data_IF_525920760952
#
_entry.id   IF_525920760952
#
_cell.length_a   1.000
_cell.length_b   1.000
_cell.length_c   1.000
_cell.angle_alpha   90.00
_cell.angle_beta   90.00
_cell.angle_gamma   90.00
#
_symmetry.space_group_name_H-M   'P 1'
#
loop_
_entity.id
_entity.type
_entity.pdbx_description
1 polymer ?
#
# COMPACT_ATOMS: atom_id res chain seq x y z
N UNK A 1 3.85 -12.43 16.33
CA UNK A 1 4.39 -11.19 16.20
C UNK A 1 3.42 -9.85 16.98
N UNK A 2 4.33 -9.16 17.66
CA UNK A 2 3.20 -8.13 18.43
C UNK A 2 2.67 -7.24 17.18
N UNK A 3 1.11 -6.91 17.08
CA UNK A 3 0.54 -5.99 16.80
C UNK A 3 1.34 -4.76 16.03
N UNK A 4 1.08 -4.20 14.96
CA UNK A 4 2.05 -3.19 14.29
C UNK A 4 2.41 -1.66 15.44
N UNK A 5 1.11 -1.79 16.06
CA UNK A 5 1.68 -0.54 16.92
C UNK A 5 2.25 -0.90 18.17
N UNK A 6 2.21 -2.15 18.68
CA UNK A 6 3.32 -2.57 19.78
C UNK A 6 4.73 -2.43 19.09
N UNK A 7 5.11 -3.03 17.89
CA UNK A 7 6.31 -3.53 17.21
C UNK A 7 6.88 -1.42 16.95
N UNK A 8 5.92 -0.79 16.89
CA UNK A 8 6.12 0.32 16.39
C UNK A 8 6.60 1.24 18.06
N UNK A 9 6.16 0.91 18.81
CA UNK A 9 6.40 1.75 20.07
C UNK A 9 8.07 1.01 20.50
N UNK A 10 8.24 -0.26 20.65
CA UNK A 10 8.99 -0.68 21.03
C UNK A 10 10.20 -0.42 20.43
N UNK A 11 10.27 -0.31 18.78
CA UNK A 11 10.89 0.23 18.30
C UNK A 11 11.84 2.11 17.80
N UNK A 12 10.42 3.19 18.24
CA UNK A 12 10.85 3.80 18.23
C UNK A 12 10.13 4.47 19.38
N UNK A 13 10.77 4.50 20.37
CA UNK A 13 10.07 5.12 21.89
C UNK A 13 10.19 6.60 22.09
N UNK A 14 10.24 7.14 21.22
CA UNK A 14 10.42 8.71 20.95
C UNK A 14 9.18 9.65 20.10
N UNK A 15 8.62 8.70 19.55
CA UNK A 15 7.13 8.58 18.30
C UNK A 15 6.13 8.53 19.17
N UNK A 16 5.26 9.18 19.23
CA UNK A 16 4.00 8.82 19.74
C UNK A 16 3.26 8.35 19.09
N UNK A 17 2.78 7.42 19.32
CA UNK A 17 1.81 5.68 18.64
C UNK A 17 0.61 5.85 18.91
N UNK A 18 -0.34 6.12 18.19
CA UNK A 18 -1.81 5.91 18.83
C UNK A 18 -2.56 5.12 18.22
N UNK A 19 -3.80 3.92 18.29
CA UNK A 19 -3.96 3.09 17.84
C UNK A 19 -5.38 3.82 17.49
N UNK A 20 -6.07 3.87 16.03
CA UNK A 20 -7.11 4.47 15.47
C UNK A 20 -7.30 4.05 14.16
N UNK A 21 -8.69 4.14 13.33
CA UNK A 21 -8.99 4.31 11.89
C UNK A 21 -8.50 5.24 11.75
N UNK A 22 -8.72 5.52 9.90
CA UNK A 22 -8.41 6.45 9.20
C UNK A 22 -9.51 7.45 8.85
N UNK A 23 -10.80 6.82 9.13
CA UNK A 23 -11.97 7.26 9.21
C UNK A 23 -12.05 8.07 10.18
N UNK A 24 -11.80 8.12 11.61
CA UNK A 24 -12.28 8.55 13.10
C UNK A 24 -10.47 8.83 13.36
N UNK A 25 -9.66 10.03 13.00
CA UNK A 25 -8.36 9.83 13.93
C UNK A 25 -8.55 10.98 15.27
N UNK A 26 -8.25 10.23 15.96
CA UNK A 26 -8.38 10.45 17.89
C UNK A 26 -7.50 11.73 17.75
N UNK A 27 -7.43 12.65 16.68
CA UNK A 27 -6.89 13.87 17.06
C UNK A 27 -7.20 15.33 17.10
N UNK A 28 -7.45 16.28 17.75
CA UNK A 28 -7.91 17.74 17.40
C UNK A 28 -7.62 18.27 16.05
N UNK A 29 -8.68 19.61 15.50
CA UNK A 29 -8.03 19.81 14.29
C UNK A 29 -7.28 20.50 14.37
N UNK A 30 -6.74 20.70 13.09
CA UNK A 30 -5.62 21.59 13.13
C UNK A 30 -4.28 21.43 13.53
N UNK A 31 -4.00 20.52 14.34
CA UNK A 31 -3.07 19.83 15.74
C UNK A 31 -1.42 19.94 14.23
N UNK A 32 -1.80 19.53 13.23
CA UNK A 32 -0.19 18.73 12.70
C UNK A 32 -0.52 19.82 11.23
N UNK A 33 0.92 19.68 11.06
CA UNK A 33 1.77 20.57 9.79
C UNK A 33 1.68 19.52 8.50
N UNK A 34 1.69 18.40 8.54
CA UNK A 34 1.28 17.05 7.73
C UNK A 34 1.04 15.62 8.05
N UNK A 35 -0.18 15.35 7.18
CA UNK A 35 -0.81 14.14 7.25
C UNK A 35 0.19 13.22 5.89
N UNK A 36 0.30 12.04 6.44
CA UNK A 36 0.89 11.42 5.20
C UNK A 36 0.17 9.87 5.50
N UNK A 37 -0.57 9.22 4.13
CA UNK A 37 -0.96 8.05 4.18
C UNK A 37 -0.12 7.25 3.39
N UNK A 38 0.71 6.12 3.66
CA UNK A 38 1.99 5.19 2.58
C UNK A 38 1.62 4.34 2.33
N UNK A 39 0.85 3.65 1.23
CA UNK A 39 0.52 2.62 0.99
C UNK A 39 -0.93 1.80 1.96
N UNK A 40 -1.43 3.38 2.05
CA UNK A 40 -2.84 3.12 2.92
C UNK A 40 -4.18 3.19 2.47
N UNK A 41 -3.80 3.68 1.57
CA UNK A 41 -5.81 4.22 1.45
C UNK A 41 -6.25 3.41 0.50
N UNK A 42 -6.22 2.80 -0.20
CA UNK A 42 -6.42 1.54 -1.06
C UNK A 42 -7.10 0.57 0.17
N UNK A 43 -6.75 0.61 1.22
CA UNK A 43 -7.21 -0.36 2.39
C UNK A 43 -8.65 0.28 3.32
N UNK A 44 -8.96 1.70 3.27
CA UNK A 44 -9.45 2.30 4.02
C UNK A 44 -11.07 2.10 3.84
N UNK A 45 -11.89 1.38 4.28
CA UNK A 45 -13.57 1.34 4.28
C UNK A 45 -13.81 2.51 2.90
N UNK A 46 -13.78 3.56 3.45
CA UNK A 46 -14.25 5.26 2.69
C UNK A 46 -13.01 5.97 2.94
N UNK A 47 -12.00 6.02 1.76
CA UNK A 47 -11.17 6.92 1.70
C UNK A 47 -11.13 8.17 1.55
N UNK A 48 -12.04 8.30 0.94
CA UNK A 48 -12.71 10.43 0.91
C UNK A 48 -12.92 10.56 2.59
N UNK A 49 -13.66 9.64 3.40
CA UNK A 49 -13.52 10.16 4.72
C UNK A 49 -12.40 9.97 5.24
N UNK A 50 -11.72 9.26 4.84
CA UNK A 50 -10.10 8.87 6.04
C UNK A 50 -9.61 10.30 5.64
N UNK A 51 -9.06 10.50 3.89
CA UNK A 51 -8.66 11.93 3.31
C UNK A 51 -8.89 13.35 4.61
N UNK A 52 -10.52 13.00 4.29
CA UNK A 52 -11.19 13.94 4.88
C UNK A 52 -10.42 14.53 6.57
N UNK A 53 -10.27 13.35 7.09
CA UNK A 53 -9.73 13.07 8.58
C UNK A 53 -8.74 13.83 8.63
N UNK A 54 -7.57 13.11 8.00
CA UNK A 54 -6.13 13.66 7.82
C UNK A 54 -6.03 15.58 7.54
N UNK A 55 -7.01 15.96 6.58
CA UNK A 55 -7.40 17.18 6.54
C UNK A 55 -7.64 18.13 7.66
N UNK A 56 -8.46 17.43 7.88
CA UNK A 56 -9.15 18.37 9.64
C UNK A 56 -8.28 17.90 10.52
N UNK A 57 -7.45 17.13 11.09
CA UNK A 57 -6.48 17.02 11.87
C UNK A 57 -5.15 18.22 11.50
N UNK A 58 -4.54 18.74 10.10
CA UNK A 58 -4.14 18.89 9.18
C UNK A 58 -4.32 21.01 9.52
N UNK A 59 -2.95 21.88 10.00
CA UNK A 59 -4.02 23.10 10.27
C UNK A 59 -4.41 24.01 8.50
N UNK A 60 -4.55 24.38 8.34
CA UNK A 60 -4.63 25.66 7.47
C UNK A 60 -3.44 25.43 6.73
N UNK A 61 -3.48 25.73 5.01
CA UNK A 61 -2.10 25.51 4.59
C UNK A 61 -1.04 24.41 5.08
N UNK A 62 -1.26 23.50 5.86
CA UNK A 62 -0.44 22.11 6.04
C UNK A 62 -0.86 21.08 4.58
N UNK A 63 -0.09 20.15 5.00
CA UNK A 63 0.04 19.43 3.69
C UNK A 63 -0.56 17.72 4.01
N UNK A 64 -1.51 17.53 3.15
CA UNK A 64 -1.92 15.81 3.24
C UNK A 64 -0.85 15.33 1.70
N UNK A 65 -0.66 13.95 2.07
CA UNK A 65 -0.28 13.58 1.13
C UNK A 65 0.12 11.83 1.19
N UNK A 66 -0.57 11.13 0.29
CA UNK A 66 -0.45 9.74 0.26
C UNK A 66 0.47 8.98 -1.05
N UNK A 67 0.39 8.08 -0.88
CA UNK A 67 1.25 7.11 -2.36
C UNK A 67 0.82 5.59 -2.26
N UNK A 68 0.07 5.17 -3.00
CA UNK A 68 -0.04 3.85 -3.29
C UNK A 68 0.62 3.13 -4.79
N UNK A 69 0.63 1.99 -4.48
CA UNK A 69 1.15 1.58 -5.55
C UNK A 69 -0.23 1.60 -6.89
N UNK A 70 0.71 1.51 -8.14
CA UNK A 70 0.29 1.22 -9.40
C UNK A 70 -0.38 -0.01 -9.72
N UNK A 71 -1.22 -0.40 -9.76
CA UNK A 71 -2.00 -1.87 -10.09
C UNK A 71 -1.08 -2.88 -10.97
N UNK A 72 -1.07 -2.12 -12.35
CA UNK A 72 -0.22 -3.13 -13.40
C UNK A 72 1.20 -3.07 -13.13
N UNK A 73 1.72 -1.86 -12.60
CA UNK A 73 3.27 -1.69 -12.65
C UNK A 73 3.82 -1.76 -10.81
N UNK A 74 3.10 -1.58 -9.94
CA UNK A 74 3.11 -1.94 -8.84
C UNK A 74 4.10 -3.04 -7.98
N UNK A 75 4.73 -3.13 -7.06
CA UNK A 75 5.43 -3.88 -6.48
C UNK A 75 5.13 -5.28 -6.28
N UNK A 76 3.90 -5.19 -6.32
CA UNK A 76 2.80 -6.46 -6.05
C UNK A 76 2.45 -7.30 -7.22
N UNK A 77 2.90 -6.54 -8.10
CA UNK A 77 2.36 -6.75 -10.00
C UNK A 77 2.99 -7.93 -10.33
N UNK A 78 4.55 -8.53 -9.70
CA UNK A 78 4.79 -9.67 -10.60
C UNK A 78 4.17 -11.16 -9.56
N UNK A 79 3.68 -10.96 -8.39
CA UNK A 79 2.94 -11.88 -7.44
C UNK A 79 1.71 -12.32 -8.31
N UNK A 80 0.59 -11.11 -8.49
CA UNK A 80 -0.63 -10.98 -8.89
C UNK A 80 -0.40 -11.18 -10.83
N UNK A 81 0.37 -11.14 -11.38
CA UNK A 81 1.30 -12.13 -12.64
C UNK A 81 1.48 -13.44 -12.31
N UNK A 82 1.93 -13.85 -11.52
CA UNK A 82 1.99 -15.31 -11.47
C UNK A 82 0.62 -16.11 -10.64
N UNK A 83 -0.45 -15.46 -9.95
CA UNK A 83 -1.45 -15.72 -9.53
C UNK A 83 -2.52 -16.02 -11.14
N UNK A 84 -2.18 -15.20 -11.76
CA UNK A 84 -2.78 -14.78 -13.12
C UNK A 84 -2.79 -15.88 -14.14
N UNK A 85 -1.69 -16.77 -14.20
CA UNK A 85 -1.49 -18.16 -14.71
C UNK A 85 -2.26 -18.84 -14.47
N UNK A 86 -2.46 -19.28 -13.11
CA UNK A 86 -3.12 -20.55 -12.88
C UNK A 86 -4.50 -19.85 -12.44
N UNK A 87 -4.93 -18.86 -11.94
CA UNK A 87 -6.54 -18.25 -11.88
C UNK A 87 -6.42 -16.68 -12.37
N UNK A 88 -6.97 -17.41 -13.86
CA UNK A 88 -7.38 -15.70 -14.77
C UNK A 88 -7.94 -15.01 -14.38
N UNK A 89 -9.32 -15.65 -13.36
CA UNK A 89 -10.10 -14.67 -12.57
C UNK A 89 -9.98 -13.88 -11.42
N UNK A 90 -8.75 -14.30 -10.58
CA UNK A 90 -8.35 -13.74 -9.25
C UNK A 90 -8.38 -12.42 -9.08
N UNK A 91 -8.90 -11.61 -8.32
CA UNK A 91 -9.14 -10.54 -8.03
C UNK A 91 -7.99 -9.91 -7.38
N UNK A 92 -7.34 -9.20 -7.81
CA UNK A 92 -6.06 -8.61 -7.12
C UNK A 92 -6.01 -7.41 -7.04
N UNK A 93 -5.03 -6.50 -6.35
CA UNK A 93 -5.45 -4.77 -5.57
C UNK A 93 -5.44 -3.81 -7.12
N UNK A 94 -4.99 -4.45 -8.44
CA UNK A 94 -5.34 -3.09 -9.37
C UNK A 94 -6.23 -2.44 -9.54
N UNK A 95 -7.72 -2.89 -9.23
CA UNK A 95 -8.43 -2.03 -8.98
C UNK A 95 -9.10 -0.92 -8.01
N UNK A 96 -7.73 -1.03 -6.69
CA UNK A 96 -7.98 -0.44 -5.53
C UNK A 96 -8.05 0.99 -5.87
N UNK A 97 -8.21 1.73 -4.40
CA UNK A 97 -8.35 3.44 -4.35
C UNK A 97 -6.99 3.47 -4.38
N UNK A 98 -6.83 4.88 -5.36
CA UNK A 98 -5.46 5.29 -5.72
C UNK A 98 -4.71 4.44 -6.61
N UNK A 99 -5.10 3.47 -6.61
CA UNK A 99 -4.10 2.84 -7.76
C UNK A 99 -4.02 2.82 -9.31
N UNK A 100 -4.26 3.93 -9.62
CA UNK A 100 -3.70 4.28 -11.37
C UNK A 100 -4.07 5.65 -10.74
N UNK A 101 -3.31 6.33 -12.19
CA UNK A 101 -3.00 7.20 -12.33
C UNK A 101 -4.31 8.39 -12.57
N UNK A 102 -4.45 9.24 -11.63
CA UNK A 102 -5.29 10.31 -11.34
C UNK A 102 -6.02 9.83 -10.27
N UNK A 103 -6.60 8.53 -10.10
CA UNK A 103 -7.65 8.25 -8.99
C UNK A 103 -7.24 8.81 -7.39
N UNK A 104 -5.47 9.40 -7.10
CA UNK A 104 -5.59 10.11 -6.56
C UNK A 104 -6.19 11.37 -6.09
N UNK A 105 -5.40 12.10 -7.31
CA UNK A 105 -6.24 13.56 -7.64
C UNK A 105 -7.88 13.59 -7.38
N UNK A 106 -8.25 12.72 -7.69
CA UNK A 106 -9.93 12.65 -7.64
C UNK A 106 -10.41 12.65 -6.23
N UNK A 107 -10.05 11.35 -5.54
CA UNK A 107 -10.15 11.30 -4.02
C UNK A 107 -10.00 12.74 -2.88
N UNK A 108 -8.59 13.02 -3.61
CA UNK A 108 -8.36 14.48 -2.79
C UNK A 108 -8.74 15.51 -2.87
N UNK A 109 -9.21 15.88 -4.47
CA UNK A 109 -10.75 16.68 -4.65
C UNK A 109 -11.82 16.29 -4.03
N UNK A 110 -12.21 15.61 -3.90
CA UNK A 110 -13.36 14.73 -2.92
C UNK A 110 -13.27 15.03 -1.70
N UNK A 111 -12.06 15.25 -0.62
CA UNK A 111 -12.23 15.23 0.39
C UNK A 111 -11.72 17.20 1.00
N UNK A 112 -12.02 18.18 -0.32
CA UNK A 112 -11.62 19.26 0.03
C UNK A 112 -10.54 19.67 -0.21
N UNK A 113 -9.21 18.57 -0.47
CA UNK A 113 -7.63 19.19 -0.64
C UNK A 113 -7.76 19.81 -2.12
N UNK A 114 -6.56 21.08 -1.78
CA UNK A 114 -6.54 21.90 -2.67
C UNK A 114 -5.02 21.99 -3.42
N UNK A 115 -4.90 22.10 -4.09
CA UNK A 115 -3.96 22.35 -5.54
C UNK A 115 -2.79 20.95 -5.88
N UNK A 116 -3.81 20.07 -5.74
CA UNK A 116 -3.67 18.87 -5.77
C UNK A 116 -2.47 18.29 -6.60
N UNK A 117 -1.37 17.46 -6.75
CA UNK A 117 -0.32 17.40 -7.49
C UNK A 117 -0.18 15.76 -7.31
N UNK A 118 0.05 15.56 -8.53
CA UNK A 118 0.11 14.03 -8.31
C UNK A 118 1.49 12.98 -9.21
N UNK A 119 2.14 12.37 -9.15
CA UNK A 119 3.38 12.03 -9.84
C UNK A 119 3.35 10.86 -9.29
N UNK A 120 3.83 10.20 -10.55
CA UNK A 120 4.42 8.53 -10.42
C UNK A 120 6.12 8.58 -9.38
N UNK A 121 6.29 7.59 -8.91
CA UNK A 121 7.56 7.40 -7.92
C UNK A 121 8.12 6.15 -8.61
N UNK A 122 8.69 6.04 -9.15
CA UNK A 122 9.52 4.63 -9.86
C UNK A 122 10.84 4.37 -8.75
N UNK A 123 10.45 3.00 -8.57
CA UNK A 123 11.48 2.68 -7.78
C UNK A 123 12.05 1.19 -8.22
N UNK A 124 13.39 0.80 -8.08
CA UNK A 124 14.27 -0.24 -8.37
C UNK A 124 14.56 -1.04 -6.98
N UNK A 125 14.27 -2.24 -6.46
CA UNK A 125 14.41 -3.03 -5.65
C UNK A 125 14.84 -4.74 -5.96
N UNK A 126 16.23 -4.65 -5.86
CA UNK A 126 17.26 -5.70 -6.16
C UNK A 126 16.72 -6.92 -4.51
N UNK A 127 16.23 -8.00 -5.25
CA UNK A 127 15.93 -8.98 -4.33
C UNK A 127 17.33 -10.05 -4.25
N UNK A 128 18.13 -10.14 -3.12
CA UNK A 128 19.19 -11.02 -3.63
C UNK A 128 18.52 -12.71 -4.02
N UNK A 129 17.51 -13.15 -3.59
CA UNK A 129 17.21 -14.23 -3.59
C UNK A 129 15.63 -14.30 -4.37
N UNK A 130 15.27 -15.27 -4.83
CA UNK A 130 13.90 -15.74 -4.94
C UNK A 130 12.81 -15.53 -3.22
N UNK A 131 13.68 -16.46 -2.73
CA UNK A 131 13.27 -16.45 -1.05
C UNK A 131 13.17 -15.62 -0.81
N UNK A 132 13.75 -14.50 -0.74
CA UNK A 132 13.45 -13.17 -0.02
C UNK A 132 12.33 -12.65 -0.51
N UNK A 133 12.03 -12.55 -1.75
CA UNK A 133 10.88 -11.98 -2.51
C UNK A 133 9.68 -12.57 -2.05
N UNK A 134 9.68 -14.24 -2.00
CA UNK A 134 8.34 -14.53 -1.69
C UNK A 134 7.99 -15.02 -0.40
N UNK A 135 9.11 -15.32 0.65
CA UNK A 135 8.80 -15.11 2.26
C UNK A 135 7.63 -14.49 2.63
N UNK A 136 7.70 -12.86 2.97
CA UNK A 136 6.93 -11.94 2.32
C UNK A 136 5.26 -12.18 2.37
N UNK A 137 5.14 -12.97 1.50
CA UNK A 137 3.28 -13.48 1.09
C UNK A 137 2.93 -14.31 2.18
N UNK A 138 3.74 -15.03 2.55
CA UNK A 138 3.69 -16.40 3.49
C UNK A 138 2.78 -15.90 4.88
N UNK A 139 3.25 -14.86 5.29
CA UNK A 139 3.22 -13.96 6.73
C UNK A 139 1.42 -13.68 6.13
N UNK A 140 0.15 -13.72 5.42
CA UNK A 140 -1.16 -13.63 5.74
C UNK A 140 -1.07 -11.94 5.92
N UNK A 141 -0.17 -11.12 5.15
CA UNK A 141 -0.56 -9.88 5.44
C UNK A 141 -0.94 -9.13 3.93
N UNK A 142 -2.34 -8.50 4.14
CA UNK A 142 -2.58 -7.95 2.85
C UNK A 142 -3.28 -8.81 2.17
N UNK A 143 -3.73 -8.31 0.53
CA UNK A 143 -4.94 -9.11 -0.51
C UNK A 143 -3.86 -10.55 -0.44
N UNK A 144 -2.33 -10.04 -1.09
CA UNK A 144 -1.69 -11.13 -1.69
C UNK A 144 -1.21 -12.23 -0.40
N UNK A 145 -1.08 -11.65 1.07
CA UNK A 145 -0.93 -12.63 1.91
C UNK A 145 -1.94 -13.83 2.26
N UNK A 146 -3.14 -13.19 2.31
CA UNK A 146 -4.70 -13.52 2.55
C UNK A 146 -4.80 -14.77 1.13
N UNK A 147 -4.29 -14.63 -0.02
CA UNK A 147 -4.88 -15.58 -1.14
C UNK A 147 -3.75 -16.61 -1.25
N UNK A 148 -2.32 -16.26 -0.90
CA UNK A 148 -1.80 -17.47 -0.16
C UNK A 148 -1.98 -18.37 0.78
N UNK A 149 -2.33 -17.48 1.84
CA UNK A 149 -3.17 -18.55 3.14
C UNK A 149 -4.35 -19.03 2.84
N UNK A 150 -5.34 -18.92 1.57
CA UNK A 150 -6.37 -19.82 1.79
C UNK A 150 -5.67 -20.74 0.65
N UNK A 151 -4.46 -20.52 -0.28
CA UNK A 151 -4.55 -21.87 -1.22
C UNK A 151 -4.66 -23.03 0.02
N UNK A 152 -4.37 -24.61 -0.72
CA UNK A 152 -3.81 -25.55 -0.25
C UNK A 152 -2.23 -25.95 -0.40
N UNK A 153 -1.54 -27.17 0.27
CA UNK A 153 -0.42 -26.92 0.31
C UNK A 153 0.32 -26.79 -1.44
N UNK A 154 -0.54 -27.86 -2.21
CA UNK A 154 0.02 -28.16 -3.25
C UNK A 154 -0.27 -26.62 -4.41
N UNK A 155 -1.25 -26.17 -4.01
CA UNK A 155 -1.32 -24.95 -4.83
C UNK A 155 -0.54 -23.62 -4.86
N UNK A 156 -0.35 -23.74 -3.53
CA UNK A 156 1.06 -22.61 -2.86
C UNK A 156 2.23 -23.76 -3.63
N UNK A 157 2.41 -24.43 -3.54
CA UNK A 157 3.89 -25.20 -4.17
C UNK A 157 3.87 -24.49 -5.52
N UNK A 158 2.54 -24.61 -6.20
CA UNK A 158 2.69 -24.76 -7.76
C UNK A 158 2.73 -23.11 -7.91
N UNK A 159 2.04 -22.19 -7.20
CA UNK A 159 2.65 -20.36 -7.11
C UNK A 159 3.57 -20.49 -7.22
N UNK A 160 4.26 -20.73 -6.21
CA UNK A 160 5.79 -20.74 -5.85
C UNK A 160 6.45 -21.27 -6.77
N UNK A 161 6.52 -22.19 -7.50
CA UNK A 161 6.87 -22.16 -8.86
C UNK A 161 6.82 -21.69 -10.22
N UNK A 162 5.83 -21.79 -10.26
CA UNK A 162 5.51 -20.57 -11.75
C UNK A 162 5.72 -19.09 -11.06
N UNK A 163 5.97 -19.06 -9.54
CA UNK A 163 6.13 -17.76 -9.56
C UNK A 163 7.95 -17.49 -9.96
N UNK A 164 8.70 -18.69 -9.21
CA UNK A 164 10.24 -18.66 -9.40
C UNK A 164 10.55 -18.53 -11.07
N UNK A 165 9.98 -19.60 -11.77
CA UNK A 165 9.94 -19.56 -13.02
C UNK A 165 9.73 -18.21 -13.65
N UNK A 166 9.22 -17.39 -13.47
CA UNK A 166 9.42 -15.76 -14.12
C UNK A 166 10.17 -15.11 -13.30
N UNK A 167 10.59 -15.32 -12.11
CA UNK A 167 11.89 -14.24 -11.89
C UNK A 167 13.05 -14.69 -11.88
N UNK A 168 13.31 -16.03 -11.80
CA UNK A 168 13.93 -16.91 -11.75
C UNK A 168 14.78 -16.83 -10.40
N UNK A 169 15.80 -17.79 -9.99
CA UNK A 169 16.57 -17.56 -8.51
C UNK A 169 17.43 -16.65 -7.89
N UNK A 170 17.19 -15.86 -8.66
CA UNK A 170 17.90 -14.40 -8.11
C UNK A 170 19.33 -14.33 -8.32
N UNK A 171 20.39 -12.85 -8.46
CA UNK A 171 19.53 -11.61 -8.08
C UNK A 171 18.75 -11.15 -9.00
N UNK A 172 17.48 -10.61 -9.07
CA UNK A 172 16.88 -9.64 -9.84
C UNK A 172 16.53 -8.80 -9.38
N UNK A 173 16.12 -7.84 -9.75
CA UNK A 173 15.21 -6.35 -9.85
C UNK A 173 14.06 -6.00 -9.75
N UNK A 174 12.76 -5.67 -9.38
CA UNK A 174 11.78 -5.55 -9.17
C UNK A 174 11.69 -4.26 -9.50
N UNK A 175 11.57 -3.69 -10.42
CA UNK A 175 10.93 -2.35 -10.63
C UNK A 175 9.43 -2.01 -11.04
N UNK A 176 9.51 -1.16 -9.45
CA UNK A 176 7.83 -0.68 -9.18
C UNK A 176 7.50 0.85 -9.26
N UNK A 177 6.13 0.99 -9.84
CA UNK A 177 5.86 2.73 -9.80
C UNK A 177 4.60 2.69 -8.55
N UNK A 178 4.42 3.58 -7.75
CA UNK A 178 3.62 4.12 -6.66
C UNK A 178 3.20 5.79 -7.31
N UNK A 179 1.96 5.85 -7.16
CA UNK A 179 0.99 6.76 -7.28
C UNK A 179 1.50 7.85 -6.77
N UNK A 180 2.07 8.73 -6.45
CA UNK A 180 2.24 9.84 -5.23
C UNK A 180 1.08 10.98 -4.93
N UNK A 181 0.87 11.30 -4.54
CA UNK A 181 -0.03 12.53 -4.61
C UNK A 181 -0.13 13.74 -3.16
N UNK A 182 0.28 15.22 -3.01
CA UNK A 182 -0.07 15.98 -2.20
C UNK A 182 -0.97 17.06 -2.63
N UNK A 183 -1.37 17.45 -1.73
CA UNK A 183 -2.34 18.04 -1.59
C UNK A 183 -2.81 19.15 -0.31
N UNK A 184 -2.80 20.81 -0.21
CA UNK A 184 -3.08 21.75 0.50
C UNK A 184 -4.37 22.03 1.65
N UNK A 185 -5.05 21.48 2.92
CA UNK A 185 -5.77 22.74 3.61
C UNK A 185 -6.48 23.19 3.25
#
# INVERSE_FOLDING_TARGET
MPPFVDAFRERFPDVDVSRGTAEELPYEADRFTHALAQLVVHFMTDPVRGLTQMARVTRPGGTVAACVWDGPTGALAPFWDAVHVLDPDAQDEALLSGAHRGHLTQLFGAAGLRGVVEEPIAVDVVHPTFEEWWEPYTFGVGPAGEYVGALDAASRDELERVAQGRLGDGPFTVSATAWAARGAV
#
